data_IF_937527146270
#
_entry.id   IF_937527146270
#
_cell.length_a   1.000
_cell.length_b   1.000
_cell.length_c   1.000
_cell.angle_alpha   90.00
_cell.angle_beta   90.00
_cell.angle_gamma   90.00
#
_symmetry.space_group_name_H-M   'P 1'
#
loop_
_entity.id
_entity.type
_entity.pdbx_description
1 polymer ?
#
# COMPACT_ATOMS: atom_id res chain seq x y z
N UNK A 1 -2.42 5.95 21.11
CA UNK A 1 -3.56 6.26 22.45
C UNK A 1 -3.44 7.85 23.68
N UNK A 2 -1.63 7.75 23.66
CA UNK A 2 -1.58 8.27 24.09
C UNK A 2 -1.10 9.74 24.36
N UNK A 3 -1.16 10.07 22.81
CA UNK A 3 -1.43 11.29 21.99
C UNK A 3 -2.78 12.03 21.57
N UNK A 4 -3.42 11.17 22.13
CA UNK A 4 -5.08 11.16 22.18
C UNK A 4 -6.06 10.81 21.07
N UNK A 5 -5.42 10.45 20.49
CA UNK A 5 -6.24 9.00 19.27
C UNK A 5 -7.17 8.42 20.12
N UNK A 6 -8.03 8.19 19.60
CA UNK A 6 -9.24 6.85 20.08
C UNK A 6 -9.03 5.48 20.00
N UNK A 7 -8.30 5.39 19.01
CA UNK A 7 -7.97 3.88 18.07
C UNK A 7 -6.84 4.12 18.04
N UNK A 8 -6.33 2.94 16.93
CA UNK A 8 -5.36 2.79 16.01
C UNK A 8 -4.97 1.32 15.84
N UNK A 9 -5.48 1.32 14.17
CA UNK A 9 -5.18 0.22 13.67
C UNK A 9 -4.59 0.06 12.44
N UNK A 10 -3.83 -1.29 12.18
CA UNK A 10 -2.65 -1.18 10.60
C UNK A 10 -3.65 -0.90 9.53
N UNK A 11 -3.13 -0.17 9.11
CA UNK A 11 -3.25 -0.28 7.22
C UNK A 11 -2.96 -1.61 6.61
N UNK A 12 -2.26 -2.78 7.07
CA UNK A 12 -2.40 -3.76 6.46
C UNK A 12 -4.16 -4.55 6.40
N UNK A 13 -5.33 -4.11 7.23
CA UNK A 13 -6.72 -4.28 7.09
C UNK A 13 -7.03 -3.49 5.85
N UNK A 14 -6.63 -2.22 5.62
CA UNK A 14 -6.77 -1.73 3.83
C UNK A 14 -6.14 -2.77 2.82
N UNK A 15 -4.63 -3.12 3.24
CA UNK A 15 -4.15 -4.05 2.13
C UNK A 15 -4.78 -5.56 1.82
N UNK A 16 -5.43 -5.81 3.12
CA UNK A 16 -6.37 -6.80 2.49
C UNK A 16 -7.35 -7.32 1.43
N UNK A 17 -7.91 -5.46 1.86
CA UNK A 17 -9.07 -5.19 1.39
C UNK A 17 -8.86 -5.17 -0.40
N UNK A 18 -7.42 -4.48 -0.37
CA UNK A 18 -6.82 -4.20 -2.06
C UNK A 18 -6.41 -4.98 -2.24
N UNK A 19 -5.74 -6.28 -1.97
CA UNK A 19 -5.20 -7.21 -2.49
C UNK A 19 -6.76 -7.85 -2.90
N UNK A 20 -7.50 -8.33 -2.30
CA UNK A 20 -8.99 -8.75 -2.92
C UNK A 20 -9.42 -8.34 -4.39
N UNK A 21 -9.73 -6.87 -4.05
CA UNK A 21 -9.74 -6.30 -5.52
C UNK A 21 -8.95 -6.85 -6.50
N UNK A 22 -7.72 -6.96 -6.53
CA UNK A 22 -7.01 -7.40 -7.78
C UNK A 22 -7.34 -8.37 -8.29
N UNK A 23 -7.57 -9.45 -6.62
CA UNK A 23 -7.46 -11.16 -7.18
C UNK A 23 -8.99 -11.10 -8.23
N UNK A 24 -10.29 -10.42 -8.15
CA UNK A 24 -11.63 -10.29 -8.21
C UNK A 24 -11.33 -9.49 -9.72
N UNK A 25 -10.41 -8.52 -10.35
CA UNK A 25 -9.64 -7.73 -11.46
C UNK A 25 -9.09 -8.89 -12.15
N UNK A 26 -8.45 -10.17 -11.59
CA UNK A 26 -7.78 -10.91 -12.32
C UNK A 26 -8.56 -11.90 -12.78
N UNK A 27 -9.99 -12.54 -11.60
CA UNK A 27 -10.52 -13.68 -12.18
C UNK A 27 -11.38 -13.06 -12.93
N UNK A 28 -11.94 -12.03 -13.03
CA UNK A 28 -12.89 -11.05 -14.45
C UNK A 28 -12.52 -11.14 -15.60
N UNK A 29 -11.39 -11.59 -16.21
CA UNK A 29 -10.78 -12.09 -17.58
C UNK A 29 -11.19 -11.19 -18.51
N UNK A 30 -10.86 -9.63 -17.68
CA UNK A 30 -11.30 -8.35 -18.29
C UNK A 30 -9.63 -7.94 -19.14
N UNK A 31 -8.94 -8.04 -17.97
CA UNK A 31 -7.82 -7.72 -18.38
C UNK A 31 -6.67 -8.56 -18.73
N UNK A 32 -5.77 -8.03 -19.83
CA UNK A 32 -4.50 -8.87 -20.39
C UNK A 32 -3.02 -8.19 -19.08
N UNK A 33 -3.38 -6.95 -18.85
CA UNK A 33 -2.41 -6.45 -18.16
C UNK A 33 -2.71 -5.87 -16.68
N UNK A 34 -2.32 -5.36 -15.41
CA UNK A 34 -2.85 -5.23 -14.46
C UNK A 34 -1.58 -4.72 -13.97
N UNK A 35 -1.48 -3.25 -13.41
CA UNK A 35 -0.55 -2.51 -13.11
C UNK A 35 -1.10 -2.50 -11.33
N UNK A 36 -0.64 -2.17 -10.38
CA UNK A 36 -0.99 -1.94 -8.89
C UNK A 36 -1.11 -0.46 -8.88
N UNK A 37 -2.12 -0.16 -8.24
CA UNK A 37 -2.63 1.39 -7.77
C UNK A 37 -1.94 1.55 -6.38
N UNK A 38 -1.05 1.58 -5.32
CA UNK A 38 -1.05 1.11 -4.16
C UNK A 38 -0.25 2.51 -4.38
N UNK A 39 0.74 2.45 -4.81
CA UNK A 39 1.89 3.91 -4.75
C UNK A 39 1.73 4.91 -5.60
N UNK A 40 1.09 5.77 -4.79
CA UNK A 40 0.56 7.31 -5.64
C UNK A 40 1.60 7.61 -6.35
N UNK A 41 3.00 7.82 -6.08
CA UNK A 41 4.13 8.23 -7.27
C UNK A 41 3.67 7.76 -8.16
N UNK A 42 3.36 6.25 -8.02
CA UNK A 42 3.52 5.58 -9.35
C UNK A 42 2.81 5.99 -10.22
N UNK A 43 0.98 6.33 -9.64
CA UNK A 43 -0.15 6.58 -10.06
C UNK A 43 0.62 7.80 -10.88
N UNK A 44 0.79 9.25 -9.93
CA UNK A 44 0.88 10.37 -10.78
C UNK A 44 2.18 10.16 -12.31
N UNK A 45 3.09 9.27 -11.89
CA UNK A 45 3.80 9.49 -12.79
C UNK A 45 3.56 9.11 -14.23
N UNK A 46 2.00 7.63 -14.20
CA UNK A 46 1.51 7.14 -15.14
C UNK A 46 0.23 8.33 -15.90
N UNK A 47 -0.35 9.43 -15.06
CA UNK A 47 -1.43 10.13 -14.91
C UNK A 47 -0.63 11.10 -15.67
N UNK A 48 0.88 11.88 -15.42
CA UNK A 48 0.83 13.07 -15.99
C UNK A 48 2.21 12.77 -17.03
N UNK A 49 2.38 11.63 -17.40
CA UNK A 49 3.48 11.59 -18.37
C UNK A 49 3.38 10.09 -19.38
N UNK A 50 2.93 9.00 -18.87
CA UNK A 50 2.37 7.73 -19.51
C UNK A 50 1.02 7.82 -19.58
N UNK A 51 -0.04 8.69 -20.26
CA UNK A 51 -1.55 8.25 -20.24
C UNK A 51 -1.97 7.33 -20.93
N UNK A 52 -1.12 6.90 -21.87
CA UNK A 52 -1.67 5.73 -22.50
C UNK A 52 -1.86 4.24 -21.73
N UNK A 53 -0.93 4.50 -20.72
CA UNK A 53 -0.94 3.21 -19.96
C UNK A 53 -1.52 3.32 -18.92
N UNK A 54 -2.94 4.56 -18.87
CA UNK A 54 -3.77 4.52 -18.01
C UNK A 54 -4.73 3.42 -18.06
N UNK A 55 -5.26 2.67 -18.90
CA UNK A 55 -5.96 1.85 -19.12
C UNK A 55 -5.79 0.44 -18.55
N UNK A 56 -4.33 -0.02 -17.94
CA UNK A 56 -3.61 -1.02 -17.31
C UNK A 56 -3.14 -1.02 -15.70
N UNK A 57 -3.50 0.69 -15.40
CA UNK A 57 -3.69 0.98 -13.64
C UNK A 57 -5.22 0.68 -13.43
N UNK A 58 -5.12 -0.23 -11.94
CA UNK A 58 -6.03 -0.66 -11.05
C UNK A 58 -6.88 0.37 -11.26
N UNK A 59 -8.23 0.33 -11.32
CA UNK A 59 -9.11 1.36 -10.50
C UNK A 59 -9.10 0.85 -9.29
N UNK A 60 -8.98 0.73 -8.11
CA UNK A 60 -8.53 0.43 -7.20
C UNK A 60 -7.61 1.30 -5.75
N UNK A 61 -8.60 1.66 -4.62
CA UNK A 61 -7.68 2.68 -3.65
C UNK A 61 -6.09 2.43 -3.46
N UNK A 62 -5.70 3.15 -2.62
CA UNK A 62 -4.71 2.77 -2.05
C UNK A 62 -5.28 1.69 -0.38
N UNK A 63 -3.93 1.15 -0.12
CA UNK A 63 -4.39 0.25 1.00
C UNK A 63 -4.87 1.71 2.49
N UNK A 64 -4.18 2.76 1.97
CA UNK A 64 -4.46 3.70 3.02
C UNK A 64 -5.84 4.39 2.76
N UNK A 65 -6.27 4.63 1.85
CA UNK A 65 -7.70 5.27 1.00
C UNK A 65 -8.65 4.20 1.31
N UNK A 66 -8.32 2.97 1.36
CA UNK A 66 -9.40 1.68 2.00
C UNK A 66 -9.54 1.86 2.92
N UNK A 67 -8.89 1.59 3.82
CA UNK A 67 -8.98 1.74 5.41
C UNK A 67 -9.36 2.97 5.78
N UNK A 68 -9.11 4.08 5.47
CA UNK A 68 -9.77 5.36 5.86
C UNK A 68 -11.10 5.18 5.96
N UNK A 69 -11.37 4.67 4.41
CA UNK A 69 -13.36 4.84 3.65
C UNK A 69 -14.18 3.67 5.08
N UNK A 70 -13.17 2.96 5.23
CA UNK A 70 -13.70 1.75 6.47
C UNK A 70 -13.96 2.21 7.78
N UNK A 71 -12.87 3.01 8.21
CA UNK A 71 -12.93 3.44 9.48
C UNK A 71 -14.10 4.58 9.58
N UNK A 72 -14.24 5.61 8.77
CA UNK A 72 -15.28 6.68 8.57
C UNK A 72 -16.54 6.31 8.28
N UNK A 73 -16.14 5.20 7.51
CA UNK A 73 -18.01 4.53 7.06
C UNK A 73 -18.37 3.36 9.05
N UNK A 74 -17.33 2.96 9.73
CA UNK A 74 -18.01 2.38 11.07
C UNK A 74 -17.96 3.38 12.24
N UNK A 75 -17.45 4.36 11.37
CA UNK A 75 -17.75 5.63 12.36
C UNK A 75 -17.25 7.06 12.53
N UNK A 76 -18.46 7.39 11.73
CA UNK A 76 -19.15 8.61 10.95
C UNK A 76 -18.99 9.52 11.87
N UNK A 77 -18.38 10.87 11.27
CA UNK A 77 -17.13 11.96 11.95
C UNK A 77 -16.07 11.83 12.42
N UNK A 78 -15.40 10.47 12.61
CA UNK A 78 -14.34 9.83 12.90
C UNK A 78 -12.83 11.26 11.85
N UNK A 79 -12.12 10.81 12.30
CA UNK A 79 -10.92 11.81 11.78
C UNK A 79 -9.43 11.15 11.45
N UNK A 80 -9.24 10.09 10.22
CA UNK A 80 -8.19 9.61 9.50
C UNK A 80 -7.08 9.77 9.60
N UNK A 81 -6.42 9.38 10.36
CA UNK A 81 -5.44 10.13 10.57
C UNK A 81 -4.17 8.64 10.07
N UNK A 82 -3.37 8.84 8.57
CA UNK A 82 -2.50 7.68 8.14
C UNK A 82 -0.87 8.06 9.01
N UNK A 83 -0.50 7.15 9.40
CA UNK A 83 1.01 7.10 10.24
C UNK A 83 2.04 6.49 9.03
N UNK A 84 3.28 6.76 8.31
CA UNK A 84 3.62 6.07 7.61
C UNK A 84 5.15 6.43 7.03
N UNK A 85 5.73 5.83 6.33
CA UNK A 85 7.10 6.15 5.36
C UNK A 85 6.85 6.78 4.39
N UNK A 86 6.03 7.05 3.79
CA UNK A 86 5.85 7.86 2.20
C UNK A 86 5.52 9.28 2.50
N UNK A 87 6.28 9.99 1.85
CA UNK A 87 5.69 11.52 1.71
C UNK A 87 4.51 11.87 0.49
N UNK A 88 4.68 10.66 -0.62
CA UNK A 88 3.21 11.05 -1.89
C UNK A 88 1.62 11.16 -0.94
N UNK A 89 1.84 10.22 0.15
CA UNK A 89 0.58 9.99 1.10
C UNK A 89 0.39 11.11 1.36
N UNK A 90 0.62 12.46 1.75
CA UNK A 90 0.30 13.55 1.98
C UNK A 90 -0.46 13.80 0.74
N UNK A 91 0.01 14.11 -0.22
CA UNK A 91 -0.53 14.41 -1.55
C UNK A 91 -1.81 13.87 -1.76
N UNK A 92 -1.63 12.47 -1.72
CA UNK A 92 -2.92 11.66 -2.03
C UNK A 92 -4.20 11.65 -1.07
N UNK A 93 -3.24 11.85 0.25
CA UNK A 93 -4.96 12.13 1.32
C UNK A 93 -5.30 13.78 0.73
N UNK A 94 -5.28 14.56 0.22
CA UNK A 94 -5.18 15.71 0.04
C UNK A 94 -6.26 16.17 -0.99
N UNK A 95 -6.01 14.92 -2.18
CA UNK A 95 -6.59 14.69 -3.43
C UNK A 95 -8.08 13.95 -3.24
N UNK A 96 -7.81 12.91 -2.45
CA UNK A 96 -8.90 12.31 -2.61
C UNK A 96 -9.71 12.20 -1.24
N UNK A 97 -9.49 12.84 0.13
CA UNK A 97 -9.92 13.36 1.08
C UNK A 97 -11.00 12.08 1.50
N UNK A 98 -10.17 10.83 1.33
CA UNK A 98 -10.67 9.62 2.60
C UNK A 98 -9.93 10.04 3.63
N UNK A 99 -8.67 9.81 3.68
CA UNK A 99 -7.62 10.02 4.78
C UNK A 99 -7.78 12.31 5.23
N UNK A 100 -7.69 12.02 6.26
CA UNK A 100 -7.96 13.18 6.90
C UNK A 100 -6.16 14.34 7.02
N UNK A 101 -5.63 13.19 7.76
CA UNK A 101 -3.63 14.02 7.97
C UNK A 101 -3.27 12.76 7.31
N UNK A 102 -2.28 12.81 6.68
CA UNK A 102 -1.28 11.67 6.60
C UNK A 102 0.27 12.57 7.45
N UNK A 103 1.06 11.55 7.99
CA UNK A 103 1.77 12.04 9.17
C UNK A 103 2.76 10.74 8.68
N UNK A 104 4.08 11.43 8.55
CA UNK A 104 5.11 10.78 8.37
C UNK A 104 5.82 9.57 9.77
N UNK A 105 6.85 8.94 9.48
CA UNK A 105 6.98 8.26 11.20
C UNK A 105 8.05 9.23 11.88
N UNK A 106 8.52 10.34 11.06
CA UNK A 106 9.78 11.39 11.48
C UNK A 106 8.83 12.56 12.40
N UNK A 107 7.73 12.59 11.58
CA UNK A 107 6.74 13.88 12.45
C UNK A 107 6.21 13.40 13.58
N UNK A 108 5.76 11.80 13.26
CA UNK A 108 5.33 11.27 15.19
C UNK A 108 5.82 11.03 15.70
N UNK A 109 7.35 10.82 15.54
CA UNK A 109 8.35 10.86 16.34
C UNK A 109 8.77 12.36 17.10
N UNK A 110 8.82 13.37 15.98
CA UNK A 110 8.80 14.68 16.54
C UNK A 110 7.51 14.82 17.87
N UNK A 111 6.34 14.83 17.44
CA UNK A 111 5.02 15.19 17.79
C UNK A 111 5.13 13.91 19.58
N UNK A 112 6.05 13.04 19.42
CA UNK A 112 5.65 12.32 20.84
C UNK A 112 7.03 12.97 21.53
N UNK A 113 8.30 13.04 21.16
CA UNK A 113 9.12 13.85 22.35
C UNK A 113 8.37 15.41 22.62
N UNK A 114 8.07 15.95 21.33
CA UNK A 114 7.37 17.25 22.32
C UNK A 114 6.18 16.81 23.31
N UNK A 115 5.33 15.90 23.57
CA UNK A 115 4.13 15.46 24.61
C UNK A 115 4.90 14.74 25.14
N UNK A 116 5.96 14.43 25.35
CA UNK A 116 6.69 13.56 26.30
C UNK A 116 6.64 11.87 26.29
N UNK A 117 5.98 12.15 25.29
CA UNK A 117 5.18 10.51 25.29
C UNK A 117 6.68 9.61 24.84
N UNK A 118 6.92 8.32 25.79
CA UNK A 118 7.64 7.29 25.45
C UNK A 118 6.95 6.46 24.53
N UNK A 119 7.46 5.20 23.60
CA UNK A 119 6.98 4.39 22.67
C UNK A 119 7.09 3.07 24.07
N UNK A 120 6.13 2.53 24.56
CA UNK A 120 6.21 1.38 25.13
C UNK A 120 7.19 0.55 24.27
N UNK A 121 8.14 -0.55 24.99
CA UNK A 121 9.11 -1.58 24.65
C UNK A 121 7.87 -2.41 23.89
N UNK A 122 8.17 -3.28 22.89
CA UNK A 122 7.46 -4.47 22.45
C UNK A 122 7.08 -5.42 23.40
N UNK A 123 5.94 -5.05 23.57
CA UNK A 123 5.15 -6.28 24.57
C UNK A 123 3.93 -6.80 23.80
N UNK A 124 3.56 -6.67 22.70
CA UNK A 124 2.77 -7.51 21.97
C UNK A 124 3.08 -9.07 21.98
N UNK A 125 2.20 -9.88 22.53
CA UNK A 125 2.68 -11.10 21.77
C UNK A 125 2.91 -11.17 20.91
N UNK A 126 3.38 -12.10 19.64
CA UNK A 126 2.93 -12.89 18.51
C UNK A 126 2.13 -12.78 18.61
N UNK A 127 0.83 -12.15 17.35
CA UNK A 127 -0.27 -12.84 16.84
C UNK A 127 -0.03 -13.69 15.61
N UNK A 128 -1.20 -14.42 15.21
CA UNK A 128 -0.97 -14.99 14.32
C UNK A 128 -0.79 -14.66 13.03
N UNK A 129 0.28 -13.72 12.38
CA UNK A 129 0.58 -13.06 11.57
C UNK A 129 0.09 -12.68 10.39
N UNK A 130 -0.37 -11.62 9.48
CA UNK A 130 -1.49 -11.42 8.97
C UNK A 130 -0.67 -11.30 7.36
N UNK A 131 -1.04 -11.78 6.43
CA UNK A 131 -0.92 -11.60 4.86
C UNK A 131 -1.03 -10.10 4.55
N UNK A 132 -1.32 -9.08 4.97
CA UNK A 132 -1.74 -8.07 4.74
C UNK A 132 -0.55 -7.10 5.16
N UNK A 133 0.71 -7.93 5.75
CA UNK A 133 1.75 -7.07 6.26
C UNK A 133 2.80 -7.34 5.35
N UNK A 134 2.44 -8.13 4.09
CA UNK A 134 3.66 -7.97 3.36
C UNK A 134 4.02 -7.03 2.57
N UNK A 135 2.40 -5.98 2.09
CA UNK A 135 2.47 -4.77 1.03
C UNK A 135 3.60 -4.27 1.32
N UNK A 136 4.10 -3.58 2.45
CA UNK A 136 5.43 -2.72 2.22
C UNK A 136 6.65 -3.18 1.60
N UNK A 137 6.83 -4.60 1.67
CA UNK A 137 8.50 -4.84 0.91
C UNK A 137 7.84 -5.29 -0.82
N UNK A 138 9.14 -5.69 -1.42
CA UNK A 138 9.21 -5.43 -2.40
C UNK A 138 8.54 -7.04 -3.03
N UNK A 139 7.49 -7.18 -4.10
CA UNK A 139 6.47 -8.52 -4.08
C UNK A 139 5.65 -9.10 -3.69
N UNK A 140 5.52 -7.55 -2.54
CA UNK A 140 4.99 -7.83 -1.28
C UNK A 140 3.28 -8.45 -1.34
N UNK A 141 2.73 -7.57 -2.21
CA UNK A 141 1.69 -7.38 -2.81
C UNK A 141 1.07 -8.22 -3.39
N UNK A 142 2.45 -9.04 -4.78
CA UNK A 142 2.08 -10.17 -4.73
C UNK A 142 2.12 -11.34 -3.89
N UNK A 143 2.94 -11.22 -2.91
CA UNK A 143 2.95 -12.09 -2.13
C UNK A 143 1.82 -12.61 -1.08
N UNK A 144 0.81 -11.64 -0.98
CA UNK A 144 -0.23 -11.31 0.19
C UNK A 144 -0.94 -11.73 -0.71
N UNK A 145 -1.32 -12.30 -2.03
CA UNK A 145 -2.09 -12.57 -3.18
C UNK A 145 -2.15 -13.90 -2.88
N UNK A 146 -3.39 -14.72 -3.65
CA UNK A 146 -3.23 -16.05 -4.15
C UNK A 146 -3.52 -16.20 -5.49
N UNK A 147 -2.19 -16.65 -5.75
CA UNK A 147 -1.67 -16.39 -7.03
C UNK A 147 -1.74 -17.92 -7.88
N UNK A 148 -2.04 -18.75 -7.47
CA UNK A 148 -2.13 -20.25 -7.82
C UNK A 148 -3.42 -20.20 -9.14
N UNK A 149 -2.81 -20.86 -10.38
CA UNK A 149 -4.26 -21.13 -11.60
C UNK A 149 -4.46 -19.80 -11.98
N UNK A 150 -4.07 -18.92 -11.71
CA UNK A 150 -4.57 -17.56 -12.52
C UNK A 150 -4.79 -17.47 -13.45
N UNK A 151 -3.77 -18.26 -14.55
CA UNK A 151 -3.13 -17.98 -16.08
C UNK A 151 -2.30 -16.47 -15.84
N UNK A 152 -2.28 -15.76 -14.74
CA UNK A 152 -1.24 -14.52 -14.87
C UNK A 152 0.23 -14.79 -14.38
N UNK A 153 1.15 -13.86 -15.08
CA UNK A 153 2.48 -13.87 -14.70
C UNK A 153 2.26 -12.69 -13.32
N UNK A 154 3.41 -12.88 -12.36
CA UNK A 154 3.50 -11.64 -11.17
C UNK A 154 4.79 -11.31 -11.44
N UNK A 155 4.96 -10.17 -11.29
CA UNK A 155 5.73 -9.42 -11.43
C UNK A 155 6.26 -8.08 -10.76
N UNK A 156 7.22 -8.12 -10.09
CA UNK A 156 7.57 -6.83 -8.86
C UNK A 156 8.68 -6.00 -9.76
N UNK A 157 8.52 -4.43 -9.82
CA UNK A 157 9.03 -3.69 -10.13
C UNK A 157 9.24 -2.48 -9.21
N UNK A 158 10.70 -2.23 -8.57
CA UNK A 158 10.64 -1.21 -7.69
C UNK A 158 12.01 0.18 -8.45
N UNK A 159 11.94 1.00 -7.93
CA UNK A 159 12.46 2.21 -8.28
C UNK A 159 12.22 3.29 -9.24
N UNK A 160 12.37 4.32 -9.96
CA UNK A 160 11.54 5.01 -10.66
C UNK A 160 11.99 4.68 -11.89
N UNK A 161 13.27 4.40 -12.11
CA UNK A 161 13.80 4.64 -13.48
C UNK A 161 12.97 2.75 -14.08
N UNK A 162 13.14 1.73 -13.06
CA UNK A 162 12.82 0.27 -13.31
C UNK A 162 11.17 0.41 -13.66
N UNK A 163 10.55 1.48 -12.94
CA UNK A 163 9.09 1.59 -13.33
C UNK A 163 8.96 2.05 -14.32
N UNK A 164 9.63 3.27 -15.20
CA UNK A 164 9.53 3.71 -16.13
C UNK A 164 10.11 2.75 -17.46
N UNK A 165 10.79 1.88 -17.60
CA UNK A 165 10.93 1.20 -18.41
C UNK A 165 10.23 -0.32 -18.13
N UNK A 166 9.73 -0.47 -17.35
CA UNK A 166 8.35 -1.44 -17.10
C UNK A 166 6.81 -0.40 -18.10
N UNK A 167 6.61 0.40 -17.82
CA UNK A 167 6.10 1.23 -18.22
C UNK A 167 6.05 1.36 -19.70
N UNK A 168 7.56 1.52 -20.83
CA UNK A 168 7.51 1.32 -22.12
C UNK A 168 7.44 0.01 -22.97
N UNK A 169 7.58 -0.70 -21.57
CA UNK A 169 7.44 -2.29 -22.03
C UNK A 169 5.83 -2.81 -22.33
N UNK A 170 4.79 -2.15 -21.52
CA UNK A 170 3.54 -2.47 -21.72
C UNK A 170 3.17 -1.57 -22.57
N UNK A 171 3.45 -0.51 -22.82
CA UNK A 171 3.16 0.29 -24.10
C UNK A 171 3.57 -0.17 -25.46
N UNK A 172 4.51 -0.87 -25.75
CA UNK A 172 4.79 -1.48 -26.75
C UNK A 172 4.28 -2.59 -27.24
N UNK A 173 2.96 -3.35 -26.22
CA UNK A 173 2.25 -4.48 -25.84
C UNK A 173 2.75 -5.57 -26.23
N UNK A 174 4.38 -5.73 -25.31
CA UNK A 174 5.27 -6.97 -25.09
C UNK A 174 4.52 -7.86 -24.64
N UNK A 175 3.64 -7.20 -23.20
CA UNK A 175 3.25 -8.21 -21.80
C UNK A 175 1.70 -8.33 -22.30
N UNK A 176 1.81 -9.42 -21.48
CA UNK A 176 0.62 -10.04 -21.51
C UNK A 176 -0.15 -11.01 -20.45
N UNK A 177 -1.08 -11.01 -20.11
CA UNK A 177 -1.93 -11.85 -18.66
C UNK A 177 -0.58 -11.79 -17.28
N UNK A 178 -0.50 -10.58 -17.06
CA UNK A 178 0.22 -10.02 -16.38
C UNK A 178 0.01 -8.95 -15.23
N UNK A 179 0.24 -9.22 -13.71
CA UNK A 179 -0.19 -8.25 -12.32
C UNK A 179 1.02 -7.94 -12.41
N UNK A 180 1.76 -6.59 -12.29
CA UNK A 180 2.85 -5.82 -12.10
C UNK A 180 2.82 -4.85 -11.12
N UNK A 181 3.46 -5.54 -9.81
CA UNK A 181 3.43 -4.68 -8.67
C UNK A 181 4.39 -3.57 -8.97
N UNK A 182 4.28 -2.10 -9.01
CA UNK A 182 4.94 -1.04 -8.72
C UNK A 182 5.52 -0.35 -8.01
N UNK A 183 6.54 -0.14 -7.19
CA UNK A 183 6.86 1.04 -6.39
C UNK A 183 7.91 1.94 -6.58
N UNK A 184 7.78 3.51 -6.61
CA UNK A 184 8.57 3.88 -7.25
C UNK A 184 9.90 4.08 -5.80
N UNK A 185 10.09 4.00 -4.85
CA UNK A 185 10.83 3.18 -3.93
C UNK A 185 11.90 2.17 -4.54
N UNK A 186 13.17 2.40 -4.04
CA UNK A 186 13.60 0.94 -4.20
C UNK A 186 13.75 0.48 -2.71
N UNK A 187 13.83 -0.99 -3.12
CA UNK A 187 13.33 -1.57 -1.69
C UNK A 187 11.72 -1.35 -1.22
N UNK A 188 10.95 -0.80 -1.97
CA UNK A 188 9.67 -0.38 -1.99
C UNK A 188 8.93 0.50 -0.50
N UNK A 189 8.25 0.14 0.05
CA UNK A 189 7.83 1.45 1.05
C UNK A 189 8.59 1.48 2.08
N UNK A 190 8.91 0.00 2.64
CA UNK A 190 9.96 0.39 3.72
C UNK A 190 11.72 0.85 4.11
N UNK A 191 12.25 1.18 2.58
CA UNK A 191 12.67 2.37 2.75
C UNK A 191 12.26 3.51 1.40
N UNK A 192 10.97 4.08 2.45
CA UNK A 192 10.24 5.38 1.85
C UNK A 192 11.47 5.96 2.41
N UNK A 193 11.04 7.73 1.88
CA UNK A 193 12.25 8.43 2.40
C UNK A 193 12.07 9.21 3.78
N UNK A 194 10.94 8.66 4.45
CA UNK A 194 10.12 9.14 5.63
C UNK A 194 10.69 8.28 6.72
N UNK A 195 11.54 7.19 6.17
CA UNK A 195 11.92 6.14 7.24
C UNK A 195 13.58 6.82 7.53
N UNK A 196 13.92 6.93 9.11
CA UNK A 196 15.11 7.57 9.94
C UNK A 196 16.14 8.00 8.68
N UNK A 197 16.61 8.89 8.94
CA UNK A 197 18.05 9.04 7.74
C UNK A 197 19.21 8.50 8.38
N UNK A 198 19.16 7.81 9.41
CA UNK A 198 20.49 6.64 9.86
C UNK A 198 20.84 5.28 9.26
N UNK A 199 19.73 4.77 8.89
CA UNK A 199 20.19 3.58 8.22
C UNK A 199 18.79 3.09 7.40
N UNK A 200 18.63 2.90 6.27
CA UNK A 200 17.88 2.15 5.23
C UNK A 200 18.36 0.83 5.18
N UNK A 201 17.53 -0.02 6.28
CA UNK A 201 18.24 -1.57 6.59
C UNK A 201 17.00 -2.40 5.18
N UNK A 202 17.59 -2.24 4.10
CA UNK A 202 17.09 -3.02 2.87
C UNK A 202 17.22 -4.28 2.89
N UNK A 203 18.14 -5.15 3.37
CA UNK A 203 17.53 -6.89 4.03
C UNK A 203 17.07 -6.83 5.12
N UNK A 204 17.63 -6.27 6.36
CA UNK A 204 17.15 -6.67 7.68
C UNK A 204 15.78 -6.11 7.93
N UNK A 205 15.31 -4.96 7.44
CA UNK A 205 13.85 -4.51 6.68
C UNK A 205 12.55 -5.42 6.45
N UNK A 206 13.41 -5.77 5.44
CA UNK A 206 12.97 -7.31 4.64
C UNK A 206 11.77 -8.43 5.71
N UNK A 207 13.20 -8.72 6.62
CA UNK A 207 13.07 -9.91 7.03
C UNK A 207 12.78 -9.64 8.61
N UNK A 208 12.61 -8.60 8.79
CA UNK A 208 11.87 -8.32 10.10
C UNK A 208 10.24 -8.47 9.32
N UNK A 209 9.81 -7.13 8.03
CA UNK A 209 8.60 -8.00 7.63
C UNK A 209 8.33 -9.40 7.51
N UNK A 210 8.68 -10.23 7.09
CA UNK A 210 8.51 -11.38 6.80
C UNK A 210 8.26 -12.46 8.34
N UNK A 211 9.31 -12.00 9.14
CA UNK A 211 9.14 -12.09 10.56
C UNK A 211 6.96 -11.96 11.12
N UNK A 212 7.18 -10.69 10.85
CA UNK A 212 5.87 -9.89 11.34
C UNK A 212 4.48 -10.83 10.75
N UNK A 213 4.97 -10.54 9.33
CA UNK A 213 4.18 -11.39 8.45
C UNK A 213 3.64 -12.48 9.25
N UNK A 214 2.56 -13.44 8.11
CA UNK A 214 2.21 -14.85 8.37
C UNK A 214 0.98 -15.32 7.32
N UNK A 215 0.47 -16.37 7.40
CA UNK A 215 -0.52 -16.27 6.11
C UNK A 215 -1.59 -16.75 6.66
N UNK A 216 -2.48 -15.98 7.58
CA UNK A 216 -3.65 -15.16 7.97
C UNK A 216 -4.45 -14.15 7.35
N UNK A 217 -5.33 -14.06 7.13
CA UNK A 217 -5.73 -12.91 6.65
C UNK A 217 -6.41 -11.59 7.65
N UNK A 218 -6.60 -10.83 7.42
CA UNK A 218 -7.30 -9.66 8.26
C UNK A 218 -9.02 -9.79 8.00
N UNK A 219 -9.94 -10.38 9.52
CA UNK A 219 -11.02 -10.01 9.02
C UNK A 219 -11.50 -8.43 8.66
N UNK A 220 -12.14 -8.65 7.29
CA UNK A 220 -12.46 -7.08 6.59
C UNK A 220 -14.65 -7.25 7.05
N UNK A 221 -15.11 -6.87 7.37
CA UNK A 221 -16.75 -6.33 7.06
C UNK A 221 -16.55 -6.16 5.30
N UNK A 222 -17.28 -7.24 4.81
CA UNK A 222 -17.26 -6.86 3.35
C UNK A 222 -18.67 -7.08 2.76
N UNK A 223 -19.54 -5.82 2.05
CA UNK A 223 -18.80 -5.37 1.17
C UNK A 223 -18.73 -4.20 0.63
N UNK A 224 -17.51 -3.33 0.47
CA UNK A 224 -17.65 -1.99 -0.19
C UNK A 224 -17.38 -2.62 -1.04
N UNK A 225 -18.62 -1.95 -2.54
CA UNK A 225 -18.86 -2.05 -3.40
C UNK A 225 -18.48 -1.30 -4.31
N UNK A 226 -17.24 0.10 -3.48
CA UNK A 226 -16.84 1.18 -4.08
C UNK A 226 -15.33 1.57 -3.49
N UNK A 227 -14.51 0.55 -3.78
CA UNK A 227 -12.93 0.77 -4.28
C UNK A 227 -12.94 1.54 -5.48
N UNK A 228 -13.52 1.79 -5.98
CA UNK A 228 -13.52 2.47 -7.47
C UNK A 228 -13.06 3.71 -7.50
N UNK A 229 -12.13 4.34 -7.90
CA UNK A 229 -12.27 6.04 -8.18
C UNK A 229 -10.90 6.43 -8.43
N UNK A 230 -9.77 6.26 -8.89
CA UNK A 230 -8.65 6.77 -9.10
C UNK A 230 -9.47 7.87 -10.52
N UNK A 231 -10.06 9.33 -10.03
CA UNK A 231 -10.08 10.01 -11.41
C UNK A 231 -9.27 10.12 -12.15
#
# INVERSE_FOLDING_TARGET
>A
LKLGFADAQETAIGATIVKTEYEKMIASGKHDVIISSCCHSVNALIQKYYPSVLPYLADVLSPMLAHCRVIKEENPGACAVFIGPCISKKEEAELYGECDVALTYEELEAWMNEAGVVPAGDSTEPDEGKRGRFFPIKGGIIKSMHTENTGFTYLAVDGVQNCIAAIKEIESGALKNCFIEMNACEGACINGPAISHHHKPLLSGEVKVVAFAGDDEFRVAMPIDTFKNIP
#
